data_IF_921483979013
#
_entry.id   IF_921483979013
#
_cell.length_a   1.000
_cell.length_b   1.000
_cell.length_c   1.000
_cell.angle_alpha   90.00
_cell.angle_beta   90.00
_cell.angle_gamma   90.00
#
_symmetry.space_group_name_H-M   'P 1'
#
loop_
_entity.id
_entity.type
_entity.pdbx_description
1 polymer ?
#
# COMPACT_ATOMS: atom_id res chain seq x y z
N UNK A 1 -30.23 32.46 -1.65
CA UNK A 1 -29.78 30.97 -1.91
C UNK A 1 -29.30 29.78 -1.13
N UNK A 2 -30.26 29.00 -0.88
CA UNK A 2 -29.78 28.03 0.58
C UNK A 2 -28.64 26.92 -0.45
N UNK A 3 -27.95 26.71 -0.35
CA UNK A 3 -26.98 25.71 -0.67
C UNK A 3 -27.42 24.31 -0.29
N UNK A 4 -27.94 23.91 -1.22
CA UNK A 4 -28.31 21.84 -1.23
C UNK A 4 -27.01 21.49 -0.59
N UNK A 5 -27.13 20.87 0.52
CA UNK A 5 -26.01 19.99 1.29
C UNK A 5 -26.56 18.76 0.67
N UNK A 6 -27.19 18.33 -0.16
CA UNK A 6 -27.49 16.87 -0.01
C UNK A 6 -26.28 15.90 -0.99
N UNK A 7 -25.63 15.80 0.29
CA UNK A 7 -24.78 14.17 0.21
C UNK A 7 -24.11 14.41 -1.44
N UNK A 8 -23.33 15.09 -1.19
CA UNK A 8 -22.07 14.74 -1.91
C UNK A 8 -20.89 13.86 -0.75
N UNK A 9 -21.08 12.45 -0.55
CA UNK A 9 -20.64 11.83 0.36
C UNK A 9 -19.15 11.75 0.14
N UNK A 10 -18.25 13.15 -0.58
CA UNK A 10 -17.01 13.04 -0.49
C UNK A 10 -15.97 12.03 0.14
N UNK A 11 -15.95 11.15 0.77
CA UNK A 11 -14.85 10.16 0.82
C UNK A 11 -13.76 10.59 1.08
N UNK A 12 -13.15 11.25 2.09
CA UNK A 12 -11.44 11.83 1.80
C UNK A 12 -10.68 10.54 1.90
N UNK A 13 -10.37 10.30 0.71
CA UNK A 13 -9.35 9.45 0.58
C UNK A 13 -8.20 9.74 0.60
N UNK A 14 -7.74 10.79 0.89
CA UNK A 14 -6.89 11.52 1.37
C UNK A 14 -6.16 11.52 2.95
N UNK A 15 -7.49 11.24 3.21
CA UNK A 15 -7.09 11.24 5.15
C UNK A 15 -6.67 9.68 5.75
N UNK A 16 -6.24 9.55 6.42
CA UNK A 16 -5.11 8.73 7.09
C UNK A 16 -6.35 8.50 7.92
N UNK A 17 -7.95 8.68 8.61
CA UNK A 17 -8.77 8.81 9.63
C UNK A 17 -9.87 7.98 9.00
N UNK A 18 -9.84 8.12 7.65
CA UNK A 18 -10.98 7.27 6.45
C UNK A 18 -10.48 5.98 6.43
N UNK A 19 -9.19 6.19 6.52
CA UNK A 19 -8.51 4.75 6.13
C UNK A 19 -8.13 3.36 7.56
N UNK A 20 -8.15 3.94 8.25
CA UNK A 20 -8.43 3.85 10.12
C UNK A 20 -9.41 3.11 9.95
N UNK A 21 -10.61 4.02 9.94
CA UNK A 21 -11.81 3.01 10.08
C UNK A 21 -12.31 2.17 9.38
N UNK A 22 -11.90 2.77 7.80
CA UNK A 22 -12.30 1.60 7.25
C UNK A 22 -11.26 -0.04 7.12
N UNK A 23 -10.47 -0.16 7.84
CA UNK A 23 -9.49 -1.15 8.34
C UNK A 23 -9.74 -1.83 9.46
N UNK A 24 -10.41 -0.73 10.62
CA UNK A 24 -11.21 -1.48 11.54
C UNK A 24 -12.21 -2.11 11.17
N UNK A 25 -12.75 -2.00 10.43
CA UNK A 25 -14.32 -2.32 10.01
C UNK A 25 -14.36 -3.69 9.10
N UNK A 26 -13.28 -3.92 8.32
CA UNK A 26 -12.79 -4.75 7.52
C UNK A 26 -11.53 -5.50 7.94
N UNK A 27 -11.96 -6.68 8.12
CA UNK A 27 -11.07 -7.34 9.01
C UNK A 27 -9.92 -8.66 7.79
N UNK A 28 -10.33 -8.52 6.46
CA UNK A 28 -9.98 -9.35 5.66
C UNK A 28 -9.27 -8.75 4.81
N UNK A 29 -8.37 -9.27 3.94
CA UNK A 29 -7.37 -8.77 3.27
C UNK A 29 -7.80 -8.51 1.75
N UNK A 30 -7.84 -7.32 1.20
CA UNK A 30 -8.34 -6.89 -0.06
C UNK A 30 -7.22 -6.03 -1.27
N UNK A 31 -7.64 -6.67 -2.50
CA UNK A 31 -6.87 -5.80 -3.44
C UNK A 31 -7.59 -4.82 -4.12
N UNK A 32 -6.93 -3.44 -4.22
CA UNK A 32 -7.89 -2.81 -5.53
C UNK A 32 -7.55 -3.10 -6.46
N UNK A 33 -8.13 -3.38 -7.99
CA UNK A 33 -8.14 -3.66 -9.41
C UNK A 33 -7.62 -5.01 -9.28
N UNK A 34 -6.49 -5.41 -8.81
CA UNK A 34 -5.89 -6.72 -9.49
C UNK A 34 -5.22 -7.31 -8.84
N UNK A 35 -4.90 -9.08 -8.68
CA UNK A 35 -4.30 -9.31 -7.86
C UNK A 35 -2.88 -9.83 -8.71
N UNK A 36 -1.60 -10.27 -7.75
CA UNK A 36 -0.69 -10.07 -8.28
C UNK A 36 -0.42 -11.52 -9.58
N UNK A 37 -1.36 -12.16 -9.20
CA UNK A 37 -0.97 -13.15 -10.45
C UNK A 37 -1.70 -12.84 -12.21
N UNK A 38 -2.00 -11.57 -12.12
CA UNK A 38 -2.66 -10.94 -13.24
C UNK A 38 -1.90 -9.97 -14.04
N UNK A 39 -1.24 -9.50 -12.59
CA UNK A 39 0.29 -8.62 -12.70
C UNK A 39 1.43 -9.40 -12.86
N UNK A 40 1.76 -9.88 -12.41
CA UNK A 40 3.19 -10.81 -12.27
C UNK A 40 3.77 -10.70 -13.44
N UNK A 41 3.24 -10.90 -15.13
CA UNK A 41 4.30 -11.10 -15.99
C UNK A 41 4.48 -9.52 -16.35
N UNK A 42 3.70 -8.78 -15.74
CA UNK A 42 4.01 -7.09 -15.90
C UNK A 42 5.51 -6.76 -15.20
N UNK A 43 5.21 -6.84 -13.27
CA UNK A 43 6.16 -6.97 -12.49
C UNK A 43 7.28 -7.58 -12.77
N UNK A 44 7.32 -8.97 -13.35
CA UNK A 44 8.59 -9.72 -13.46
C UNK A 44 9.00 -8.81 -14.44
N UNK A 45 9.03 -8.25 -15.65
CA UNK A 45 9.56 -7.76 -16.62
C UNK A 45 10.09 -6.84 -16.11
N UNK A 46 9.46 -5.83 -14.95
CA UNK A 46 10.48 -4.46 -15.20
C UNK A 46 10.82 -4.51 -13.41
N UNK A 47 10.65 -5.36 -12.49
CA UNK A 47 11.30 -5.39 -11.38
C UNK A 47 11.81 -7.12 -11.05
N UNK A 48 13.10 -6.76 -10.52
CA UNK A 48 14.30 -8.28 -10.51
C UNK A 48 13.49 -7.92 -8.96
N UNK A 49 13.38 -9.78 -8.90
CA UNK A 49 13.44 -10.23 -7.81
C UNK A 49 14.38 -9.66 -6.34
N UNK A 50 15.93 -9.47 -6.71
CA UNK A 50 16.78 -8.87 -6.38
C UNK A 50 16.78 -7.27 -5.40
N UNK A 51 15.59 -6.77 -6.87
CA UNK A 51 15.35 -5.46 -6.49
C UNK A 51 15.14 -5.09 -4.92
N UNK A 52 15.31 -3.89 -4.45
CA UNK A 52 14.83 -3.34 -3.22
C UNK A 52 13.66 -2.85 -3.62
N UNK A 53 12.30 -3.00 -2.96
CA UNK A 53 10.72 -2.56 -3.53
C UNK A 53 10.43 -1.70 -2.69
N UNK A 54 9.97 0.06 -3.25
CA UNK A 54 8.98 -0.10 -1.93
C UNK A 54 7.42 -0.15 -2.89
N UNK A 55 6.42 -0.39 -1.66
CA UNK A 55 5.08 -0.87 -1.99
C UNK A 55 4.15 0.58 -1.73
N UNK A 56 3.97 1.64 -2.39
CA UNK A 56 3.38 2.54 -1.28
C UNK A 56 2.12 2.78 -1.43
N UNK A 57 1.07 3.24 0.41
CA UNK A 57 0.13 2.94 0.39
C UNK A 57 -0.20 0.97 0.08
N UNK A 58 -0.10 0.69 0.47
CA UNK A 58 0.21 -1.00 0.27
C UNK A 58 -1.17 -1.51 1.19
N UNK A 59 -1.88 -0.42 2.05
CA UNK A 59 -3.26 -0.91 2.77
C UNK A 59 -3.16 -2.52 2.89
N UNK A 60 -3.74 -3.16 3.02
CA UNK A 60 -4.26 -4.88 3.59
C UNK A 60 -3.98 -6.31 2.29
N UNK A 61 -3.22 -4.82 1.10
CA UNK A 61 -3.50 -6.03 -0.02
C UNK A 61 -2.27 -7.12 0.44
N UNK A 62 -2.67 -8.76 -0.02
CA UNK A 62 -1.62 -9.39 -0.33
C UNK A 62 -0.28 -9.42 -1.79
N UNK A 63 -0.24 -8.40 -2.48
CA UNK A 63 0.30 -8.47 -3.48
C UNK A 63 1.88 -8.72 -2.79
N UNK A 64 2.34 -7.99 -1.95
CA UNK A 64 3.79 -8.15 -1.43
C UNK A 64 4.17 -9.25 -0.86
N UNK A 65 3.03 -10.03 -0.04
CA UNK A 65 3.29 -11.57 0.06
C UNK A 65 3.28 -12.41 -0.89
N UNK A 66 2.31 -12.72 -2.33
CA UNK A 66 2.68 -12.99 -3.25
C UNK A 66 3.53 -12.83 -4.14
N UNK A 67 4.84 -11.60 -3.90
CA UNK A 67 5.91 -11.16 -4.54
C UNK A 67 6.86 -12.00 -3.57
N UNK A 68 6.81 -12.16 -2.38
CA UNK A 68 7.88 -12.65 -1.57
C UNK A 68 7.75 -14.47 -1.86
N UNK A 69 6.48 -14.52 -2.44
CA UNK A 69 6.25 -16.39 -2.41
C UNK A 69 7.03 -16.67 -3.69
N UNK A 70 6.96 -15.66 -5.15
CA UNK A 70 7.70 -15.15 -6.43
C UNK A 70 9.03 -15.26 -6.04
N UNK A 71 9.57 -14.88 -5.06
CA UNK A 71 10.92 -14.86 -5.10
C UNK A 71 11.51 -13.39 -4.55
N UNK A 72 10.49 -12.77 -4.35
CA UNK A 72 11.24 -11.22 -4.02
C UNK A 72 11.67 -11.00 -2.75
N UNK A 73 12.89 -10.20 -2.32
CA UNK A 73 14.14 -10.57 -1.27
C UNK A 73 13.87 -9.17 -0.21
N UNK A 74 13.39 -8.23 -1.20
CA UNK A 74 13.31 -6.64 0.24
C UNK A 74 12.37 -5.77 -0.60
N UNK A 75 11.09 -6.12 0.27
CA UNK A 75 9.93 -5.22 -0.24
C UNK A 75 9.40 -4.25 1.03
N UNK A 76 10.15 -2.96 1.22
CA UNK A 76 9.35 -2.50 2.22
C UNK A 76 8.27 -1.91 1.86
N UNK A 77 6.87 -1.59 2.52
CA UNK A 77 5.47 -1.39 2.36
C UNK A 77 4.80 -0.27 3.29
N UNK A 78 4.80 0.90 2.74
CA UNK A 78 4.33 2.26 3.35
C UNK A 78 2.56 2.02 3.06
N UNK A 79 1.90 3.09 4.42
CA UNK A 79 0.60 3.28 4.23
C UNK A 79 0.13 4.23 5.29
N UNK A 80 -0.48 5.17 4.65
CA UNK A 80 -0.36 6.72 6.05
C UNK A 80 -1.58 5.81 7.13
N UNK A 81 -2.09 4.95 6.95
CA UNK A 81 -2.97 4.44 8.37
C UNK A 81 -1.96 3.44 8.81
N UNK A 82 -1.94 3.88 10.11
CA UNK A 82 -1.33 3.08 10.99
C UNK A 82 -2.15 1.79 11.65
N UNK A 83 -3.42 1.71 11.40
CA UNK A 83 -4.20 0.30 11.48
C UNK A 83 -3.47 -0.50 10.45
N UNK A 84 -3.87 0.02 9.10
CA UNK A 84 -3.16 -1.15 8.30
C UNK A 84 -1.59 -1.74 8.62
N UNK A 85 -0.72 -0.44 8.90
CA UNK A 85 0.42 -0.91 8.76
C UNK A 85 0.54 -2.30 9.96
N UNK A 86 -0.06 -1.55 11.71
CA UNK A 86 0.10 -3.00 12.53
C UNK A 86 -1.17 -3.93 12.14
N UNK A 87 -1.92 -3.87 11.76
CA UNK A 87 -2.36 -5.68 11.02
C UNK A 87 -1.25 -6.21 10.00
N UNK A 88 -0.65 -5.58 9.51
CA UNK A 88 0.00 -6.55 8.16
C UNK A 88 1.41 -6.65 9.27
N UNK A 89 1.96 -5.94 9.55
CA UNK A 89 3.00 -5.91 10.84
C UNK A 89 2.56 -7.30 11.80
N UNK A 90 1.94 -7.12 12.17
CA UNK A 90 1.74 -8.77 12.64
C UNK A 90 1.09 -10.17 12.18
N UNK A 91 0.56 -9.88 10.98
CA UNK A 91 0.39 -10.66 9.86
C UNK A 91 1.57 -11.63 9.61
N UNK A 92 2.61 -10.54 9.32
CA UNK A 92 3.31 -11.27 8.57
C UNK A 92 5.09 -10.76 9.03
N UNK A 93 4.97 -10.60 10.96
CA UNK A 93 5.94 -10.80 11.84
C UNK A 93 7.20 -11.71 11.15
N UNK A 94 6.91 -13.05 11.20
CA UNK A 94 8.13 -13.92 11.14
C UNK A 94 8.37 -14.03 9.20
N UNK A 95 8.06 -13.10 8.12
CA UNK A 95 8.40 -13.37 7.04
C UNK A 95 9.26 -11.92 7.11
N UNK A 96 10.73 -12.45 7.08
CA UNK A 96 11.99 -11.48 6.93
C UNK A 96 11.78 -9.99 5.70
N UNK A 97 11.49 -10.72 4.65
CA UNK A 97 11.49 -10.19 3.46
C UNK A 97 10.47 -8.64 3.45
N UNK A 98 9.24 -8.98 3.94
CA UNK A 98 8.46 -8.04 4.42
C UNK A 98 8.58 -7.06 5.71
N UNK A 99 8.75 -5.75 5.05
CA UNK A 99 8.85 -4.80 6.30
C UNK A 99 7.34 -3.85 5.71
N UNK A 100 7.25 -3.52 7.07
CA UNK A 100 6.19 -2.15 7.17
C UNK A 100 6.02 -1.07 8.00
N UNK A 101 6.37 0.27 7.45
CA UNK A 101 5.97 1.44 7.85
C UNK A 101 5.48 2.35 7.81
N UNK A 102 4.55 2.78 8.96
CA UNK A 102 3.33 4.16 8.82
C UNK A 102 4.17 5.23 8.03
N UNK A 103 3.71 5.85 7.06
CA UNK A 103 4.69 6.84 6.03
C UNK A 103 3.35 7.40 5.56
N UNK A 104 3.25 8.77 4.82
CA UNK A 104 2.39 9.50 3.73
C UNK A 104 3.26 9.66 3.09
N UNK A 105 2.91 9.27 1.90
CA UNK A 105 3.95 8.87 0.45
C UNK A 105 4.16 10.26 0.24
N UNK A 106 3.68 11.31 0.70
CA UNK A 106 3.69 12.93 -0.17
C UNK A 106 5.10 13.32 0.78
N UNK A 107 5.71 12.79 2.02
CA UNK A 107 6.95 12.95 2.87
C UNK A 107 7.11 11.55 2.90
N UNK A 108 8.74 11.45 2.16
CA UNK A 108 9.26 10.21 2.28
C UNK A 108 10.55 10.34 2.84
N UNK A 109 10.41 11.57 2.96
CA UNK A 109 12.10 12.36 3.76
C UNK A 109 13.07 11.51 4.72
N UNK A 110 12.22 10.68 5.59
CA UNK A 110 13.14 9.20 6.06
C UNK A 110 13.83 8.24 5.16
N UNK A 111 13.68 7.85 4.04
CA UNK A 111 14.52 6.97 3.40
C UNK A 111 15.15 7.84 2.45
N UNK A 112 16.45 7.47 2.31
CA UNK A 112 17.33 8.70 1.61
C UNK A 112 17.28 8.67 0.03
N UNK A 113 17.61 9.05 -0.41
CA UNK A 113 17.38 9.33 -1.93
C UNK A 113 18.30 8.37 -2.65
N UNK A 114 17.52 7.81 -4.01
CA UNK A 114 17.96 6.90 -4.54
C UNK A 114 18.46 5.60 -4.13
N UNK A 115 17.64 5.34 -2.69
CA UNK A 115 17.32 3.89 -1.65
C UNK A 115 16.76 2.59 -2.02
N UNK A 116 15.79 2.95 -3.09
CA UNK A 116 14.90 1.99 -3.89
C UNK A 116 14.62 1.90 -5.24
N UNK A 117 15.12 0.24 -6.00
CA UNK A 117 15.54 0.23 -7.00
C UNK A 117 13.88 0.01 -8.03
N UNK A 118 13.08 -0.16 -7.23
CA UNK A 118 11.37 0.19 -7.91
C UNK A 118 10.40 0.41 -6.76
N UNK A 119 9.34 1.32 -7.04
CA UNK A 119 8.45 1.35 -6.43
C UNK A 119 7.56 0.97 -6.93
N UNK A 120 6.86 0.66 -6.87
CA UNK A 120 4.86 0.28 -6.87
C UNK A 120 3.78 0.71 -6.25
N UNK A 121 2.74 1.53 -7.20
CA UNK A 121 1.89 2.22 -6.54
C UNK A 121 0.46 1.07 -7.06
N UNK A 122 -0.41 1.04 -6.63
CA UNK A 122 -1.47 -0.16 -6.63
C UNK A 122 -3.01 0.64 -5.85
N UNK A 123 -2.92 2.01 -6.70
CA UNK A 123 -4.51 2.87 -5.97
C UNK A 123 -4.03 4.12 -5.11
N UNK A 124 -2.55 4.00 -4.53
CA UNK A 124 -2.97 5.04 -3.65
C UNK A 124 -2.54 6.23 -4.62
N UNK A 125 -1.92 6.72 -5.80
CA UNK A 125 -2.70 7.84 -6.48
C UNK A 125 -3.70 8.32 -6.87
N UNK A 126 -4.84 7.12 -7.32
CA UNK A 126 -6.50 7.62 -6.98
C UNK A 126 -6.73 8.29 -5.60
N UNK A 127 -6.09 7.74 -4.81
CA UNK A 127 -6.63 7.86 -3.35
C UNK A 127 -6.42 9.14 -3.10
N UNK A 128 -5.60 9.89 -3.85
CA UNK A 128 -4.85 11.38 -3.53
C UNK A 128 -5.74 12.47 -4.28
N UNK A 129 -5.93 12.08 -5.82
CA UNK A 129 -6.41 12.59 -6.68
C UNK A 129 -8.06 13.01 -6.89
N UNK A 130 -8.81 12.77 -5.77
CA UNK A 130 -10.58 12.93 -5.70
C UNK A 130 -10.60 14.06 -5.19
#
# INVERSE_FOLDING_TARGET
>A
MYRDTSSCNTYNYGDALYWDARYIQEGGSFDWYQRYSALRPFVRKYVRPSSRVLMVGCGNAVMSEDMVKDGYEDIMNIDISSVAIEMMRRKYEYIPQLKYMQMDVRDMSFFPDESFDSIIDKGTLDSLMV
#
